data_IF_582272311280
#
_entry.id   IF_582272311280
#
_cell.length_a   1.000
_cell.length_b   1.000
_cell.length_c   1.000
_cell.angle_alpha   90.00
_cell.angle_beta   90.00
_cell.angle_gamma   90.00
#
_symmetry.space_group_name_H-M   'P 1'
#
loop_
_entity.id
_entity.type
_entity.pdbx_description
1 polymer ?
#
# COMPACT_ATOMS: atom_id res chain seq x y z
N UNK A 1 -10.04 -7.89 -11.86
CA UNK A 1 -10.63 -6.69 -11.34
C UNK A 1 -9.72 -5.97 -10.36
N UNK A 2 -9.47 -4.91 -10.07
CA UNK A 2 -8.72 -4.09 -9.80
C UNK A 2 -9.40 -4.08 -8.64
N UNK A 3 -8.19 -3.91 -7.39
CA UNK A 3 -8.74 -3.51 -6.11
C UNK A 3 -7.55 -2.61 -5.38
N UNK A 4 -7.96 -1.03 -4.33
CA UNK A 4 -7.73 -0.78 -3.93
C UNK A 4 -6.78 -1.09 -2.76
N UNK A 5 -5.70 -0.72 -2.16
CA UNK A 5 -4.66 -1.32 -0.59
C UNK A 5 -5.74 -2.02 -0.24
N UNK A 6 -6.63 -0.79 0.72
CA UNK A 6 -7.98 -0.88 1.55
C UNK A 6 -8.64 -1.93 1.47
N UNK A 7 -9.14 -2.07 0.26
CA UNK A 7 -10.31 -2.90 -0.14
C UNK A 7 -9.82 -4.55 -0.21
N UNK A 8 -8.70 -4.82 -0.60
CA UNK A 8 -7.69 -6.08 -0.31
C UNK A 8 -7.56 -6.55 0.83
N UNK A 9 -7.35 -5.37 1.74
CA UNK A 9 -7.00 -5.37 3.36
C UNK A 9 -8.49 -6.26 3.95
N UNK A 10 -9.38 -5.66 3.72
CA UNK A 10 -10.91 -5.79 4.22
C UNK A 10 -11.14 -7.07 3.44
N UNK A 11 -10.82 -7.94 2.67
CA UNK A 11 -11.07 -8.81 2.05
C UNK A 11 -9.98 -9.87 2.91
N UNK A 12 -8.98 -9.62 3.13
CA UNK A 12 -8.47 -10.40 3.86
C UNK A 12 -8.42 -10.68 5.15
N UNK A 13 -8.69 -9.45 6.11
CA UNK A 13 -9.71 -9.71 7.13
C UNK A 13 -10.86 -10.37 7.25
N UNK A 14 -11.41 -10.16 6.17
CA UNK A 14 -12.98 -11.19 6.28
C UNK A 14 -12.92 -12.87 6.04
N UNK A 15 -11.27 -12.73 5.82
CA UNK A 15 -10.82 -14.62 5.35
C UNK A 15 -10.05 -14.68 6.27
N UNK A 16 -9.76 -13.74 7.46
CA UNK A 16 -8.96 -14.45 8.55
C UNK A 16 -7.23 -14.63 8.51
N UNK A 17 -6.98 -13.65 7.67
CA UNK A 17 -5.77 -13.10 7.14
C UNK A 17 -5.59 -11.48 7.94
N UNK A 18 -4.50 -11.66 9.03
CA UNK A 18 -4.28 -10.82 9.71
C UNK A 18 -3.63 -9.37 9.06
N UNK A 19 -4.09 -7.67 8.80
CA UNK A 19 -3.62 -7.14 8.11
C UNK A 19 -3.77 -6.14 9.61
N UNK A 20 -2.99 -4.81 9.24
CA UNK A 20 -3.09 -3.36 10.40
C UNK A 20 -4.16 -3.05 9.89
N UNK A 21 -4.57 -2.32 11.25
CA UNK A 21 -5.76 -1.31 10.49
C UNK A 21 -5.76 -0.07 9.62
N UNK A 22 -6.62 0.61 9.47
CA UNK A 22 -6.40 1.82 8.49
C UNK A 22 -7.30 2.36 8.22
N UNK A 23 -7.62 3.57 7.63
CA UNK A 23 -8.91 4.40 7.78
C UNK A 23 -8.53 4.92 6.38
N UNK A 24 -9.52 5.35 5.87
CA UNK A 24 -9.50 5.68 4.07
C UNK A 24 -10.06 7.41 4.54
N UNK A 25 -9.19 8.25 3.98
CA UNK A 25 -9.49 9.55 3.68
C UNK A 25 -9.05 10.03 2.25
N UNK A 26 -10.43 11.29 2.31
CA UNK A 26 -10.47 11.95 0.87
C UNK A 26 -9.91 13.10 0.95
N UNK A 27 -9.72 14.15 2.47
CA UNK A 27 -9.51 14.85 2.71
C UNK A 27 -7.99 15.46 3.60
N UNK A 28 -7.60 16.06 3.92
CA UNK A 28 -6.26 16.40 4.67
C UNK A 28 -6.96 16.62 6.30
N UNK A 29 -8.23 16.99 6.66
CA UNK A 29 -8.57 16.87 7.53
C UNK A 29 -9.48 15.50 7.90
N UNK A 30 -9.93 14.75 7.38
CA UNK A 30 -10.38 13.71 7.56
C UNK A 30 -8.85 12.63 7.62
N UNK A 31 -7.64 12.50 7.09
CA UNK A 31 -6.55 12.26 7.32
C UNK A 31 -6.12 12.52 8.90
N UNK A 32 -6.00 13.60 8.77
CA UNK A 32 -5.70 13.90 10.36
C UNK A 32 -6.54 13.34 11.70
N UNK A 33 -7.71 13.79 11.36
CA UNK A 33 -8.75 12.46 12.25
C UNK A 33 -8.42 11.21 12.54
N UNK A 34 -8.11 10.95 11.12
CA UNK A 34 -7.60 9.20 11.42
C UNK A 34 -6.33 8.51 11.93
N UNK A 35 -5.34 9.35 11.91
CA UNK A 35 -3.92 9.89 12.55
C UNK A 35 -3.94 10.01 13.49
N UNK A 36 -4.99 10.80 14.58
CA UNK A 36 -5.45 11.17 15.94
C UNK A 36 -5.38 9.76 16.24
N UNK A 37 -6.81 9.24 15.78
CA UNK A 37 -7.49 8.23 15.90
C UNK A 37 -6.63 6.85 16.52
N UNK A 38 -5.93 6.69 15.46
CA UNK A 38 -4.61 5.38 15.37
C UNK A 38 -3.81 5.62 16.07
N UNK A 39 -3.22 6.54 16.40
CA UNK A 39 -2.25 7.05 17.22
C UNK A 39 -0.35 7.46 16.36
N UNK A 40 0.26 8.51 16.26
CA UNK A 40 1.63 8.31 15.70
C UNK A 40 2.54 7.94 16.32
N UNK A 41 3.18 6.88 15.38
CA UNK A 41 3.66 7.34 14.24
C UNK A 41 2.74 6.63 13.17
N UNK A 42 2.51 7.18 11.89
CA UNK A 42 1.49 6.46 10.76
C UNK A 42 2.33 6.53 9.12
N UNK A 43 1.87 6.04 8.74
CA UNK A 43 2.10 5.90 7.05
C UNK A 43 1.07 6.63 6.47
N UNK A 44 0.58 7.41 5.28
CA UNK A 44 -0.14 8.27 4.30
C UNK A 44 0.41 7.82 3.34
N UNK A 45 -0.72 6.85 2.59
CA UNK A 45 -0.40 6.33 1.40
C UNK A 45 -1.61 6.22 -0.07
N UNK A 46 -1.28 6.59 -0.73
CA UNK A 46 -1.78 7.10 -1.83
C UNK A 46 -2.54 5.71 -2.20
N UNK A 47 -3.58 6.15 -2.75
CA UNK A 47 -4.97 5.04 -2.81
C UNK A 47 -5.14 5.28 -4.59
N UNK A 48 -4.41 4.29 -5.62
CA UNK A 48 -4.39 4.54 -6.46
C UNK A 48 -4.48 3.13 -7.26
N UNK A 49 -5.07 2.44 -8.55
CA UNK A 49 -5.06 0.98 -9.17
C UNK A 49 -3.75 0.55 -9.74
N UNK A 50 -2.37 0.85 -9.33
CA UNK A 50 -1.29 0.92 -10.23
C UNK A 50 0.00 0.76 -8.99
N UNK A 51 1.01 0.46 -9.93
CA UNK A 51 2.05 -0.01 -8.44
C UNK A 51 3.05 1.11 -8.60
N UNK A 52 3.92 0.96 -7.58
CA UNK A 52 5.30 1.85 -8.31
C UNK A 52 5.10 3.35 -7.16
N UNK A 53 3.46 2.95 -6.29
CA UNK A 53 3.32 4.20 -5.71
C UNK A 53 4.77 4.92 -4.47
N UNK A 54 5.44 4.23 -3.55
CA UNK A 54 6.26 4.71 -3.04
C UNK A 54 7.74 5.28 -3.72
N UNK A 55 8.19 5.05 -4.95
CA UNK A 55 8.97 5.41 -5.92
C UNK A 55 8.41 6.77 -6.37
N UNK A 56 6.66 6.88 -6.77
CA UNK A 56 6.76 7.91 -7.08
C UNK A 56 5.56 9.11 -5.89
N UNK A 57 6.56 9.20 -4.87
CA UNK A 57 6.13 9.96 -3.12
C UNK A 57 4.42 9.59 -2.65
N UNK A 58 3.91 8.77 -3.04
CA UNK A 58 2.87 8.43 -2.94
C UNK A 58 2.97 7.38 -1.38
N UNK A 59 3.78 6.99 -0.81
CA UNK A 59 3.86 6.75 0.39
C UNK A 59 4.93 7.51 1.27
N UNK A 60 4.17 7.81 2.59
CA UNK A 60 5.34 9.02 3.39
C UNK A 60 5.01 8.28 5.19
N UNK A 61 5.80 8.22 5.64
CA UNK A 61 6.07 7.89 6.78
C UNK A 61 5.97 9.34 7.59
N UNK A 62 4.85 9.11 8.77
CA UNK A 62 4.39 10.51 9.43
C UNK A 62 5.07 10.38 10.90
N UNK A 63 5.60 11.31 11.04
CA UNK A 63 5.75 10.56 12.80
C UNK A 63 4.92 11.51 13.53
N UNK A 64 4.61 12.37 13.73
CA UNK A 64 3.57 13.32 13.78
C UNK A 64 2.26 14.02 13.27
N UNK A 65 0.96 14.58 13.66
CA UNK A 65 -0.19 15.13 13.06
C UNK A 65 -0.04 16.13 11.91
N UNK A 66 1.20 16.81 12.26
CA UNK A 66 1.73 17.65 11.58
C UNK A 66 2.53 17.04 9.90
N UNK A 67 3.63 15.84 10.54
CA UNK A 67 3.25 15.29 9.24
C UNK A 67 2.35 14.98 8.60
N UNK A 68 1.08 13.85 8.75
CA UNK A 68 0.51 13.83 8.40
C UNK A 68 -0.56 14.64 7.63
N UNK A 69 -0.53 16.02 8.06
CA UNK A 69 -1.15 17.33 7.25
C UNK A 69 -0.47 17.69 5.92
N UNK A 70 0.86 17.89 5.92
CA UNK A 70 1.87 17.88 5.17
C UNK A 70 1.83 16.81 4.34
N UNK A 71 1.94 15.39 4.62
CA UNK A 71 2.33 14.44 3.56
C UNK A 71 0.76 14.34 2.60
N UNK A 72 -0.81 14.16 3.20
CA UNK A 72 -1.81 14.04 3.00
C UNK A 72 -1.61 14.96 1.58
N UNK A 73 -1.67 16.57 1.88
CA UNK A 73 -1.79 17.92 1.12
C UNK A 73 -0.99 17.51 0.13
N UNK A 74 0.51 16.81 -0.22
CA UNK A 74 0.95 16.27 -1.32
C UNK A 74 0.69 15.42 -1.73
N UNK A 75 0.22 13.94 -1.19
CA UNK A 75 -0.24 12.91 -1.75
C UNK A 75 -1.57 13.14 -2.39
N UNK A 76 -2.47 14.11 -1.87
CA UNK A 76 -4.18 13.98 -2.55
C UNK A 76 -3.74 15.18 -3.60
N UNK A 77 -4.38 14.36 -4.98
CA UNK A 77 -4.29 15.03 -6.19
C UNK A 77 -2.86 14.72 -6.85
N UNK A 78 -1.68 14.41 -6.30
CA UNK A 78 -0.96 13.29 -7.20
C UNK A 78 -0.64 12.30 -7.88
N UNK A 79 -0.38 12.96 -9.43
CA UNK A 79 -0.40 11.57 -10.04
C UNK A 79 0.65 10.77 -10.67
N UNK A 80 0.42 9.73 -10.56
CA UNK A 80 1.23 8.52 -10.68
C UNK A 80 1.01 7.85 -11.79
N UNK A 81 1.39 7.78 -12.56
CA UNK A 81 1.57 6.92 -13.91
C UNK A 81 0.09 7.11 -14.69
N UNK A 82 -0.48 8.55 -14.48
CA UNK A 82 -1.76 8.91 -15.31
C UNK A 82 -2.96 8.84 -14.16
N UNK A 83 -2.53 8.05 -13.30
CA UNK A 83 -3.77 7.71 -12.09
C UNK A 83 -3.70 8.90 -10.57
N UNK A 84 -4.74 10.00 -10.82
CA UNK A 84 -4.82 10.81 -10.25
C UNK A 84 -5.06 10.38 -8.42
N UNK A 85 -4.35 10.48 -7.27
CA UNK A 85 -4.66 10.30 -6.23
C UNK A 85 -6.10 11.19 -5.43
N UNK A 86 -6.96 10.57 -5.08
CA UNK A 86 -8.47 11.08 -4.56
C UNK A 86 -8.30 10.64 -3.47
N UNK A 87 -7.65 9.75 -2.90
CA UNK A 87 -8.05 9.16 -1.50
C UNK A 87 -6.37 8.44 -1.03
N UNK A 88 -6.26 8.50 0.78
CA UNK A 88 -5.41 8.51 1.32
C UNK A 88 -5.82 7.33 2.04
N UNK A 89 -4.64 6.40 2.29
CA UNK A 89 -5.23 4.76 3.46
C UNK A 89 -3.94 5.49 4.52
N UNK A 90 -4.82 5.70 5.82
CA UNK A 90 -3.85 6.17 6.85
C UNK A 90 -3.64 4.73 7.77
N UNK A 91 -2.50 4.13 7.82
CA UNK A 91 -1.69 2.98 9.01
C UNK A 91 -0.83 3.14 9.98
N UNK A 92 -1.36 2.48 11.04
CA UNK A 92 0.03 2.55 12.19
C UNK A 92 1.73 2.23 10.95
N UNK A 93 2.44 3.19 11.66
CA UNK A 93 3.92 2.44 11.12
C UNK A 93 4.22 1.52 11.60
N UNK A 94 4.87 0.58 11.37
CA UNK A 94 5.54 -0.93 11.31
C UNK A 94 6.73 -1.08 11.67
N UNK A 95 7.44 -1.37 12.55
CA UNK A 95 9.09 -1.75 12.88
C UNK A 95 9.04 -2.94 12.03
N UNK A 96 9.56 -2.84 10.64
CA UNK A 96 9.56 -3.71 9.47
C UNK A 96 11.41 -4.43 9.47
N UNK A 97 11.34 -5.75 10.29
CA UNK A 97 11.98 -6.41 10.50
C UNK A 97 12.46 -7.65 9.15
N UNK A 98 11.60 -8.27 8.45
CA UNK A 98 11.39 -8.34 7.15
C UNK A 98 10.54 -8.31 6.28
N UNK A 99 11.05 -7.96 4.98
CA UNK A 99 9.66 -8.31 4.19
C UNK A 99 9.78 -9.38 3.11
N UNK A 100 8.49 -10.01 3.31
CA UNK A 100 8.14 -10.82 2.10
C UNK A 100 7.42 -10.89 1.19
N UNK A 101 7.52 -10.85 -0.23
CA UNK A 101 6.53 -11.32 -1.14
C UNK A 101 5.73 -12.56 -1.77
N UNK A 102 4.27 -12.66 -1.43
CA UNK A 102 3.82 -13.80 -1.89
C UNK A 102 2.79 -13.30 -2.91
N UNK A 103 2.05 -14.11 -3.60
CA UNK A 103 1.45 -13.49 -4.97
C UNK A 103 0.81 -14.83 -4.84
N UNK A 104 -0.50 -14.85 -5.84
CA UNK A 104 -0.80 -16.03 -7.00
C UNK A 104 -1.43 -15.34 -7.82
N UNK A 105 -1.07 -15.48 -9.22
CA UNK A 105 -1.35 -15.32 -10.40
C UNK A 105 -2.19 -16.17 -11.03
N UNK A 106 -3.28 -15.80 -12.18
CA UNK A 106 -4.09 -16.58 -13.03
C UNK A 106 -2.46 -17.03 -14.64
N UNK A 107 -2.20 -18.15 -14.41
CA UNK A 107 -1.20 -19.07 -15.20
C UNK A 107 -2.77 -19.27 -16.64
N UNK A 108 -2.69 -18.74 -17.16
CA UNK A 108 -3.27 -18.59 -18.59
C UNK A 108 -3.18 -19.76 -19.49
N UNK A 109 -1.53 -19.86 -19.58
CA UNK A 109 -0.95 -20.86 -20.52
C UNK A 109 -1.06 -22.50 -20.20
N UNK A 110 -0.87 -22.32 -18.72
CA UNK A 110 -0.75 -23.63 -18.22
C UNK A 110 -2.47 -24.20 -17.42
N UNK A 111 -3.40 -22.94 -17.50
CA UNK A 111 -4.75 -23.46 -17.30
C UNK A 111 -4.70 -23.81 -15.47
N UNK A 112 -3.65 -22.86 -14.68
CA UNK A 112 -3.78 -23.09 -13.38
C UNK A 112 -3.25 -21.91 -12.69
N UNK A 113 -3.20 -21.75 -11.73
CA UNK A 113 -2.66 -20.79 -10.68
C UNK A 113 -1.30 -21.07 -10.29
N UNK A 114 -0.79 -19.65 -10.32
CA UNK A 114 0.83 -19.62 -10.11
C UNK A 114 1.11 -19.06 -8.86
N UNK A 115 2.25 -19.80 -7.93
CA UNK A 115 1.91 -19.02 -6.60
C UNK A 115 3.36 -18.60 -7.10
N UNK A 116 4.26 -17.32 -6.18
CA UNK A 116 5.06 -17.05 -6.57
C UNK A 116 5.29 -16.09 -4.93
N UNK A 117 6.51 -16.63 -4.45
CA UNK A 117 7.42 -16.46 -2.66
C UNK A 117 8.46 -16.13 -2.88
N UNK A 118 9.11 -14.48 -1.88
CA UNK A 118 10.43 -14.45 -1.98
C UNK A 118 10.59 -13.98 -0.97
N UNK A 119 11.69 -13.73 -0.80
CA UNK A 119 12.54 -13.25 0.68
C UNK A 119 12.85 -11.85 0.67
N UNK A 120 12.57 -11.33 -0.64
CA UNK A 120 13.40 -9.96 -1.16
C UNK A 120 12.34 -9.36 -1.21
N UNK A 121 11.75 -9.07 -0.51
CA UNK A 121 10.48 -7.97 -0.55
C UNK A 121 10.57 -6.63 -0.86
N UNK A 122 9.43 -5.85 -1.14
CA UNK A 122 9.87 -4.25 -1.34
C UNK A 122 10.53 -4.20 -2.87
N UNK A 123 10.98 -5.10 -3.48
CA UNK A 123 11.67 -5.34 -4.71
C UNK A 123 10.70 -5.13 -6.39
N UNK A 124 11.44 -4.69 -7.29
CA UNK A 124 10.76 -4.64 -8.35
C UNK A 124 10.38 -6.28 -8.82
N UNK A 125 9.68 -6.97 -8.84
CA UNK A 125 9.44 -8.86 -8.47
C UNK A 125 9.35 -9.43 -10.16
N UNK A 126 8.93 -8.50 -11.15
CA UNK A 126 9.53 -8.72 -12.58
C UNK A 126 11.12 -8.65 -12.70
N UNK A 127 11.74 -7.67 -12.32
CA UNK A 127 13.18 -8.02 -12.01
C UNK A 127 13.82 -9.34 -11.29
N UNK A 128 13.25 -8.72 -10.62
CA UNK A 128 13.79 -10.36 -9.74
C UNK A 128 13.32 -11.42 -9.89
N UNK A 129 12.16 -11.81 -10.96
CA UNK A 129 11.72 -12.58 -11.50
C UNK A 129 12.96 -13.02 -12.96
N UNK A 130 13.12 -12.10 -13.65
CA UNK A 130 14.25 -12.18 -14.41
C UNK A 130 15.45 -12.66 -14.05
N UNK A 131 15.99 -12.06 -13.07
CA UNK A 131 18.07 -12.40 -12.46
C UNK A 131 17.77 -13.54 -11.77
N UNK A 132 16.90 -14.25 -11.07
CA UNK A 132 16.78 -15.02 -10.21
C UNK A 132 15.87 -16.03 -10.48
N UNK A 133 15.42 -16.90 -11.48
CA UNK A 133 14.02 -17.76 -11.62
C UNK A 133 13.53 -18.57 -11.06
N UNK A 134 14.78 -18.68 -9.83
CA UNK A 134 14.40 -19.90 -8.92
C UNK A 134 14.14 -19.91 -7.10
#
# INVERSE_FOLDING_TARGET
>A
MDLYEYQAKELFVAHGVPAPAGRVARTVEEAVSAAEELGPPVMVKSQVKIGGRGKAGGVKFAATIEDVRTHAGNILGLDIKGHVTRQVLITPASEIAQEYYVSYLLDRSNRTFLAMATQEGGMEIEELATERPT
#
